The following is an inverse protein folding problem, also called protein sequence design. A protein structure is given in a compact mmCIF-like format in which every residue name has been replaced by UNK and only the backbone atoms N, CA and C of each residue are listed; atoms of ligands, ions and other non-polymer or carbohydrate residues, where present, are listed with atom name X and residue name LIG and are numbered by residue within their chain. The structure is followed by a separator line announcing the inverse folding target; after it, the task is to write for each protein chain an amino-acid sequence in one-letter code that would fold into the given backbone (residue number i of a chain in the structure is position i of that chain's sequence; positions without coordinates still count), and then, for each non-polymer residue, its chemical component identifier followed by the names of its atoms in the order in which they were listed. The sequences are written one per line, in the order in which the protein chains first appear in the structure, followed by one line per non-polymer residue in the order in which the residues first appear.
data_IF_876698685524
#
_entry.id   IF_876698685524
#
_cell.length_a   1.000
_cell.length_b   1.000
_cell.length_c   1.000
_cell.angle_alpha   90.00
_cell.angle_beta   90.00
_cell.angle_gamma   90.00
#
_symmetry.space_group_name_H-M   'P 1'
#
loop_
_entity.id
_entity.type
_entity.pdbx_description
1 polymer ?
#
# COMPACT_ATOMS: atom_id res chain seq x y z
N UNK A 1 5.14 9.35 3.77
CA UNK A 1 5.65 8.95 2.63
C UNK A 1 6.28 7.78 1.64
N UNK A 2 7.55 7.96 2.25
CA UNK A 2 8.92 7.21 1.59
C UNK A 2 8.46 5.61 2.50
N UNK A 3 8.14 5.52 3.96
CA UNK A 3 7.97 4.34 4.15
C UNK A 3 6.38 3.36 3.76
N UNK A 4 5.48 4.38 2.90
CA UNK A 4 4.44 4.24 1.54
C UNK A 4 4.55 3.10 0.48
N UNK A 5 5.22 4.63 0.10
CA UNK A 5 6.42 3.62 -1.61
C UNK A 5 6.74 2.86 -1.25
N UNK A 6 7.66 2.74 -0.62
CA UNK A 6 8.72 1.21 -0.49
C UNK A 6 7.89 -0.14 -0.21
N UNK A 7 6.72 0.32 0.82
CA UNK A 7 5.76 -0.72 1.03
C UNK A 7 5.00 -1.15 -0.05
N UNK A 8 4.37 -0.16 -0.86
CA UNK A 8 4.03 -0.28 -1.83
C UNK A 8 4.36 -1.31 -3.13
N UNK A 9 6.39 -0.93 -3.16
CA UNK A 9 6.65 -1.10 -4.18
C UNK A 9 7.20 -3.25 -3.62
N UNK A 10 7.61 -3.22 -2.48
CA UNK A 10 7.45 -4.67 -1.91
C UNK A 10 6.28 -5.51 -2.18
N UNK A 11 5.24 -5.06 -1.62
CA UNK A 11 3.85 -6.01 -2.47
C UNK A 11 3.95 -6.09 -3.57
N UNK A 12 4.15 -5.08 -4.81
CA UNK A 12 3.98 -5.06 -6.30
C UNK A 12 5.04 -6.34 -6.28
N UNK A 13 6.45 -6.27 -5.80
CA UNK A 13 7.22 -7.22 -6.35
C UNK A 13 7.43 -8.93 -5.57
N UNK A 14 6.06 -8.67 -4.46
CA UNK A 14 5.35 -10.20 -4.21
C UNK A 14 4.71 -10.57 -4.55
N UNK A 15 4.21 -10.27 -6.04
CA UNK A 15 3.10 -10.11 -7.06
C UNK A 15 1.62 -10.20 -6.29
N UNK A 16 1.66 -8.68 -5.47
CA UNK A 16 0.90 -8.16 -4.87
C UNK A 16 -0.30 -7.60 -5.86
N UNK A 17 -0.09 -7.15 -7.09
CA UNK A 17 -0.92 -6.45 -8.30
C UNK A 17 -1.55 -7.83 -9.05
N UNK A 18 -1.16 -9.05 -8.82
CA UNK A 18 -2.36 -10.55 -8.84
C UNK A 18 -3.36 -10.61 -7.67
N UNK A 19 -2.03 -10.85 -6.98
CA UNK A 19 -2.74 -11.75 -5.52
C UNK A 19 -3.49 -10.92 -4.74
N UNK A 20 -3.26 -9.85 -4.60
CA UNK A 20 -4.23 -9.10 -3.54
C UNK A 20 -4.22 -7.42 -4.56
N UNK A 21 -4.71 -7.52 -5.76
CA UNK A 21 -4.72 -5.85 -6.19
C UNK A 21 -5.87 -5.24 -5.66
N UNK A 22 -6.42 -5.33 -4.82
CA UNK A 22 -7.70 -4.35 -4.28
C UNK A 22 -6.71 -3.49 -3.13
N UNK A 23 -6.01 -4.28 -2.21
CA UNK A 23 -5.43 -3.96 -0.95
C UNK A 23 -4.18 -2.79 -1.32
N UNK A 24 -3.45 -3.29 -2.82
CA UNK A 24 -2.62 -2.52 -3.42
C UNK A 24 -3.04 -1.23 -4.32
N UNK A 25 -4.48 -1.34 -4.84
CA UNK A 25 -4.89 -0.13 -5.34
C UNK A 25 -5.65 0.91 -4.21
N UNK A 26 -5.66 0.63 -2.97
CA UNK A 26 -6.37 1.10 -1.76
C UNK A 26 -5.03 1.67 -1.31
N UNK A 27 -3.64 1.23 -1.30
CA UNK A 27 -2.66 1.66 -0.83
C UNK A 27 -2.53 3.02 -1.91
N UNK A 28 -2.57 2.47 -3.13
CA UNK A 28 -1.88 3.91 -4.22
C UNK A 28 -2.97 4.84 -3.68
N UNK A 29 -4.06 4.40 -3.88
CA UNK A 29 -5.14 5.65 -3.73
C UNK A 29 -5.04 6.29 -2.56
N UNK A 30 -5.10 5.87 -1.19
CA UNK A 30 -4.56 6.23 0.23
C UNK A 30 -2.74 7.55 -0.23
N UNK A 31 -1.84 7.18 -1.29
CA UNK A 31 -0.99 7.42 -1.25
C UNK A 31 -1.06 9.02 -2.34
N UNK A 32 -2.23 8.29 -3.04
CA UNK A 32 -1.99 9.65 -3.74
C UNK A 32 -3.20 10.86 -3.22
N UNK A 33 -4.18 10.82 -2.28
CA UNK A 33 -4.73 11.22 -1.30
C UNK A 33 -3.73 11.81 -0.46
N UNK A 34 -2.99 11.35 0.58
CA UNK A 34 -1.88 11.73 1.37
C UNK A 34 -0.85 13.18 0.59
N UNK A 35 -0.99 13.00 -1.05
CA UNK A 35 0.33 13.42 -2.17
C UNK A 35 -1.00 15.08 -2.02
N UNK A 36 -2.06 14.87 -2.50
CA UNK A 36 -3.09 15.58 -2.49
C UNK A 36 -3.24 16.80 -1.52
N UNK A 37 -3.58 15.84 -0.40
CA UNK A 37 -3.49 16.59 1.09
C UNK A 37 -2.05 17.22 1.51
N UNK A 38 -1.05 17.13 1.25
CA UNK A 38 0.19 17.65 1.74
C UNK A 38 0.53 18.90 0.59
N UNK A 39 -0.55 19.20 -0.79
CA UNK A 39 -0.12 20.10 -1.19
C UNK A 39 -0.87 21.18 -1.33
N UNK A 40 -2.05 20.84 -0.29
CA UNK A 40 -3.03 21.74 0.36
C UNK A 40 -2.40 21.87 1.72
N UNK A 41 -1.32 21.92 2.06
CA UNK A 41 -0.36 22.39 3.62
C UNK A 41 -1.79 21.14 4.50
N UNK A 42 -2.10 20.19 4.21
CA UNK A 42 -3.11 19.52 5.26
C UNK A 42 -2.33 18.36 6.04
N UNK A 43 -1.79 18.74 6.77
CA UNK A 43 -0.55 17.94 6.81
C UNK A 43 -0.62 16.93 7.51
N UNK A 44 -1.68 17.05 8.93
CA UNK A 44 -2.23 16.06 9.77
C UNK A 44 -3.03 15.15 8.83
N UNK A 45 -3.62 15.43 7.83
CA UNK A 45 -4.90 14.56 6.45
C UNK A 45 -3.43 13.47 5.78
N UNK A 46 -2.70 14.21 5.45
CA UNK A 46 -1.68 13.87 4.81
C UNK A 46 -0.74 12.77 5.14
N UNK A 47 -0.34 12.88 6.83
CA UNK A 47 0.39 11.94 7.78
C UNK A 47 -0.70 10.60 7.83
N UNK A 48 -2.00 10.99 8.18
CA UNK A 48 -3.51 9.86 8.35
C UNK A 48 -3.08 8.86 6.78
N UNK A 49 -3.18 9.41 5.82
CA UNK A 49 -3.77 8.74 4.20
C UNK A 49 -2.44 8.12 3.86
N UNK A 50 -0.71 8.78 4.45
CA UNK A 50 -0.08 8.18 4.04
C UNK A 50 0.53 6.69 5.09
N UNK A 51 -0.11 6.26 6.66
CA UNK A 51 -0.30 5.67 7.40
C UNK A 51 -1.27 4.72 7.20
N UNK A 52 -2.14 5.25 6.48
CA UNK A 52 -3.58 4.11 5.56
C UNK A 52 -2.80 3.59 4.70
N UNK A 53 -2.26 4.10 3.83
CA UNK A 53 -1.25 3.47 2.20
C UNK A 53 -0.27 2.78 2.86
N UNK A 54 0.54 2.91 3.94
CA UNK A 54 1.24 1.70 4.85
C UNK A 54 1.05 0.70 4.82
N UNK A 55 -0.23 0.77 5.99
CA UNK A 55 -1.02 -0.15 6.23
C UNK A 55 -1.56 -1.12 5.45
N UNK A 56 -2.40 -0.44 4.17
CA UNK A 56 -2.79 -1.37 3.10
C UNK A 56 -1.89 -2.08 2.30
N UNK A 57 -0.84 -1.33 1.66
CA UNK A 57 0.18 -2.04 1.49
C UNK A 57 0.88 -3.47 2.27
N UNK A 58 0.97 -3.13 3.44
CA UNK A 58 1.41 -4.39 3.99
C UNK A 58 0.27 -5.41 4.29
N UNK A 59 -0.84 -5.32 4.44
CA UNK A 59 -2.10 -6.14 4.23
C UNK A 59 -1.80 -7.28 2.26
N UNK A 60 -1.42 -6.23 1.50
CA UNK A 60 -1.48 -6.63 0.13
C UNK A 60 -0.49 -7.37 -0.13
N UNK A 61 0.78 -7.11 0.82
CA UNK A 61 1.93 -7.94 0.73
C UNK A 61 1.94 -9.22 1.51
N UNK A 62 1.30 -9.17 2.30
CA UNK A 62 0.70 -10.58 3.41
C UNK A 62 -0.15 -11.05 2.69
N UNK A 63 -1.01 -11.05 2.29
CA UNK A 63 -2.06 -11.43 1.07
C UNK A 63 -1.38 -11.82 0.20
N UNK A 64 -0.03 -11.26 -0.96
CA UNK A 64 0.79 -12.14 -1.73
C UNK A 64 1.51 -13.02 -1.23
N UNK A 65 1.71 -12.79 0.12
CA UNK A 65 3.08 -13.85 0.47
C UNK A 65 2.41 -15.43 0.93
N UNK A 66 0.98 -15.39 1.25
CA UNK A 66 -0.26 -16.06 1.53
C UNK A 66 -0.33 -17.22 0.86
N UNK A 67 -0.92 -15.97 -0.70
CA UNK A 67 -1.41 -17.00 -1.75
C UNK A 67 -0.53 -17.81 -2.36
N UNK A 68 1.23 -16.72 -2.23
CA UNK A 68 2.19 -17.11 -2.72
C UNK A 68 2.55 -18.77 -2.51
N UNK A 69 2.79 -18.58 -0.59
CA UNK A 69 2.96 -20.04 -0.23
C UNK A 69 1.77 -21.22 -0.83
N UNK A 70 0.50 -20.60 -0.32
CA UNK A 70 -0.34 -21.66 -0.39
C UNK A 70 -0.56 -22.24 -2.18
N UNK A 71 0.42 -22.15 -3.10
CA UNK A 71 0.50 -22.09 -4.31
C UNK A 71 1.24 -23.27 -4.39
N UNK A 72 2.91 -23.73 -3.50
CA UNK A 72 3.51 -24.22 -3.24
C UNK A 72 3.72 -26.02 -2.22
N UNK A 73 2.19 -26.13 -1.44
CA UNK A 73 1.31 -27.34 -1.27
C UNK A 73 0.36 -28.46 -1.81
#
# INVERSE_FOLDING_TARGET
MSDARQAITVARNAGAEKLAARELKEAEAFLASAQYELERRSFSRARFDALAAKNSALQALSVAERASNKSRE
#
